data_IF_027999715198
#
_entry.id   IF_027999715198
#
_cell.length_a   1.000
_cell.length_b   1.000
_cell.length_c   1.000
_cell.angle_alpha   90.00
_cell.angle_beta   90.00
_cell.angle_gamma   90.00
#
_symmetry.space_group_name_H-M   'P 1'
#
loop_
_entity.id
_entity.type
_entity.pdbx_description
1 polymer ?
#
# COMPACT_ATOMS: atom_id res chain seq x y z
N UNK A 1 82.42 12.33 101.44
CA UNK A 1 81.26 11.53 101.81
C UNK A 1 80.55 11.17 100.81
N UNK A 2 80.84 9.36 101.21
CA UNK A 2 79.78 8.02 100.48
C UNK A 2 79.18 8.45 99.28
N UNK A 3 79.23 7.52 98.66
CA UNK A 3 79.91 6.21 97.72
C UNK A 3 78.99 5.83 96.73
N UNK A 4 79.42 4.87 95.75
CA UNK A 4 79.36 4.11 94.83
C UNK A 4 78.09 3.86 94.20
N UNK A 5 77.38 3.65 92.83
CA UNK A 5 78.04 2.18 92.69
C UNK A 5 77.76 2.58 90.45
N UNK A 6 78.53 1.79 90.44
CA UNK A 6 78.80 1.75 88.80
C UNK A 6 77.97 0.65 88.25
N UNK A 7 77.07 0.87 86.99
CA UNK A 7 76.45 0.10 86.37
C UNK A 7 76.96 0.08 84.78
N UNK A 8 77.72 -0.64 84.87
CA UNK A 8 78.36 -0.79 83.32
C UNK A 8 76.78 -2.04 82.47
N UNK A 9 75.99 -1.81 81.48
CA UNK A 9 76.23 -2.62 80.23
C UNK A 9 74.98 -1.81 78.91
N UNK A 10 76.26 -2.59 77.82
CA UNK A 10 75.36 -2.65 76.73
C UNK A 10 74.78 -1.34 75.74
N UNK A 11 74.78 -0.92 75.09
CA UNK A 11 74.60 -0.17 73.79
C UNK A 11 73.67 -0.78 72.93
N UNK A 12 72.30 -0.74 72.76
CA UNK A 12 71.60 -1.13 71.33
C UNK A 12 72.40 -0.91 70.29
N UNK A 13 73.05 -1.49 69.25
CA UNK A 13 73.52 -1.20 67.98
C UNK A 13 71.90 -0.95 67.32
N UNK A 14 71.65 0.16 67.39
CA UNK A 14 70.55 0.53 65.67
C UNK A 14 70.53 -0.59 64.61
N UNK A 15 70.24 -1.63 64.62
CA UNK A 15 69.91 -2.51 63.59
C UNK A 15 68.89 -1.94 62.94
N UNK A 16 69.16 -0.41 62.01
CA UNK A 16 67.83 -0.50 61.34
C UNK A 16 67.51 -1.55 60.03
N UNK A 17 66.65 -2.87 60.25
CA UNK A 17 66.48 -3.70 59.17
C UNK A 17 65.84 -2.88 58.34
N UNK A 18 66.42 -2.69 57.17
CA UNK A 18 66.03 -2.15 56.15
C UNK A 18 65.44 -3.68 55.55
N UNK A 19 63.76 -3.21 56.03
CA UNK A 19 62.52 -4.42 56.44
C UNK A 19 62.25 -4.40 54.02
N UNK A 20 63.03 -5.40 54.14
CA UNK A 20 63.31 -5.75 52.91
C UNK A 20 61.92 -7.17 52.67
N UNK A 21 60.87 -6.48 53.13
CA UNK A 21 59.66 -7.45 52.52
C UNK A 21 59.86 -6.61 51.02
N UNK A 22 59.60 -7.76 50.07
CA UNK A 22 59.49 -7.11 48.95
C UNK A 22 58.12 -6.64 48.57
N UNK A 23 58.26 -5.63 48.30
CA UNK A 23 56.64 -4.84 48.10
C UNK A 23 55.80 -6.00 47.36
N UNK A 24 54.56 -6.79 48.11
CA UNK A 24 53.60 -6.81 47.58
C UNK A 24 52.93 -6.25 46.37
N UNK A 25 53.34 -5.47 45.87
CA UNK A 25 52.51 -4.54 45.46
C UNK A 25 52.73 -4.84 44.28
N UNK A 26 51.29 -4.85 43.39
CA UNK A 26 51.08 -5.31 42.28
C UNK A 26 50.95 -3.64 41.76
N UNK A 27 52.29 -2.64 40.27
CA UNK A 27 52.29 -1.85 40.75
C UNK A 27 51.01 -1.17 39.79
N UNK A 28 49.78 -1.58 39.55
CA UNK A 28 48.63 -1.44 38.29
C UNK A 28 47.04 -2.21 38.51
N UNK A 29 47.56 -2.51 39.49
CA UNK A 29 46.14 -3.58 39.85
C UNK A 29 45.00 -2.61 40.24
N UNK A 30 43.87 -2.45 39.94
CA UNK A 30 42.69 -1.84 40.08
C UNK A 30 42.47 -2.00 41.59
N UNK A 31 42.17 -1.05 42.22
CA UNK A 31 41.76 -1.43 43.71
C UNK A 31 40.39 -2.18 43.88
N UNK A 32 40.06 -3.20 44.67
CA UNK A 32 38.79 -3.93 44.68
C UNK A 32 38.20 -4.90 43.68
N UNK A 33 39.03 -5.43 42.26
CA UNK A 33 39.05 -6.05 41.85
C UNK A 33 39.54 -7.55 41.82
N UNK A 34 40.19 -7.14 42.68
CA UNK A 34 41.43 -8.68 42.86
C UNK A 34 42.52 -8.53 44.43
N UNK A 35 42.84 -9.57 44.63
CA UNK A 35 44.11 -9.56 45.48
C UNK A 35 45.68 -9.56 44.96
N UNK A 36 46.77 -9.48 45.52
CA UNK A 36 48.06 -9.77 45.26
C UNK A 36 48.52 -10.15 45.96
N UNK A 37 49.31 -10.96 45.02
CA UNK A 37 50.02 -12.54 45.96
C UNK A 37 51.32 -12.52 45.43
N UNK A 38 52.29 -12.23 45.83
CA UNK A 38 53.63 -12.59 45.48
C UNK A 38 53.60 -11.47 44.13
N UNK A 39 53.22 -10.57 43.86
CA UNK A 39 53.53 -9.72 42.74
C UNK A 39 52.86 -10.72 41.29
N UNK A 40 52.00 -11.51 41.69
CA UNK A 40 50.73 -11.68 40.62
C UNK A 40 49.69 -11.25 41.08
N UNK A 41 48.22 -10.89 39.94
CA UNK A 41 47.45 -10.30 40.66
C UNK A 41 46.49 -11.58 40.18
N UNK A 42 45.49 -11.54 41.27
CA UNK A 42 44.23 -12.53 41.52
C UNK A 42 43.09 -12.07 41.36
N UNK A 43 42.34 -12.01 40.55
CA UNK A 43 41.37 -11.32 40.13
C UNK A 43 40.32 -11.80 40.67
N UNK A 44 38.83 -10.56 41.09
CA UNK A 44 38.15 -11.77 41.92
C UNK A 44 37.08 -11.94 40.30
N UNK A 45 35.87 -13.04 40.51
CA UNK A 45 35.19 -13.88 39.20
C UNK A 45 34.35 -12.75 38.38
N UNK A 46 34.63 -11.07 38.42
CA UNK A 46 33.45 -10.91 37.47
C UNK A 46 35.25 -10.23 36.72
N UNK A 47 36.28 -9.97 37.55
CA UNK A 47 37.66 -9.63 36.56
C UNK A 47 38.58 -10.48 36.08
N UNK A 48 39.10 -10.06 34.86
CA UNK A 48 40.03 -10.27 34.15
C UNK A 48 41.22 -9.43 34.19
N UNK A 49 42.39 -10.29 33.22
CA UNK A 49 42.95 -9.47 32.70
C UNK A 49 45.00 -9.32 33.88
N UNK A 50 45.91 -9.20 33.27
CA UNK A 50 46.90 -8.89 34.09
C UNK A 50 46.75 -8.15 35.26
N UNK A 51 46.09 -7.16 35.41
CA UNK A 51 45.82 -6.14 36.17
C UNK A 51 44.32 -5.93 37.12
N UNK A 52 43.47 -6.97 36.74
CA UNK A 52 42.14 -6.90 36.86
C UNK A 52 41.50 -5.89 36.61
N UNK A 53 41.93 -5.44 35.28
CA UNK A 53 41.27 -3.86 34.70
C UNK A 53 39.89 -4.09 34.03
N UNK A 54 39.85 -5.45 33.27
CA UNK A 54 38.90 -5.83 32.46
C UNK A 54 37.88 -6.30 33.12
N UNK A 55 36.56 -6.12 32.98
CA UNK A 55 35.11 -6.57 33.41
C UNK A 55 35.25 -7.84 32.47
N UNK A 56 34.67 -9.05 33.23
CA UNK A 56 33.71 -10.52 32.43
C UNK A 56 32.13 -10.12 32.54
N UNK A 57 31.76 -8.58 33.31
CA UNK A 57 30.60 -8.47 32.77
C UNK A 57 30.13 -8.04 31.43
N UNK A 58 28.48 -8.11 31.25
CA UNK A 58 28.48 -7.94 29.91
C UNK A 58 27.04 -7.71 29.88
N UNK A 59 26.62 -7.04 30.61
CA UNK A 59 25.32 -6.53 30.86
C UNK A 59 25.48 -5.24 29.98
N UNK A 60 26.42 -4.26 30.00
CA UNK A 60 26.71 -3.01 29.79
C UNK A 60 26.39 -3.18 27.71
N UNK A 61 27.22 -4.45 27.40
CA UNK A 61 27.16 -4.51 26.31
C UNK A 61 25.67 -5.10 25.06
N UNK A 62 24.93 -4.99 26.32
CA UNK A 62 23.93 -5.94 25.87
C UNK A 62 22.72 -5.00 24.97
N UNK A 63 22.51 -5.20 23.89
CA UNK A 63 21.33 -4.45 22.94
C UNK A 63 19.89 -4.29 23.26
N UNK A 64 19.67 -3.63 22.84
CA UNK A 64 18.29 -3.35 23.26
C UNK A 64 16.91 -4.36 22.04
N UNK A 65 17.94 -5.01 21.16
CA UNK A 65 17.64 -6.42 20.67
C UNK A 65 17.39 -7.78 21.90
N UNK A 66 18.21 -7.57 22.61
CA UNK A 66 18.49 -9.05 23.87
C UNK A 66 20.15 -9.20 23.09
N UNK A 67 20.76 -9.18 21.81
CA UNK A 67 22.15 -9.57 21.87
C UNK A 67 23.03 -8.82 22.14
N UNK A 68 24.04 -9.36 22.63
CA UNK A 68 25.94 -8.63 22.77
C UNK A 68 26.33 -8.26 21.32
N UNK A 69 26.38 -6.87 21.79
CA UNK A 69 26.94 -6.14 20.78
C UNK A 69 26.12 -5.97 19.62
N UNK A 70 24.91 -6.04 19.36
CA UNK A 70 23.64 -6.42 18.46
C UNK A 70 24.14 -7.15 17.65
N UNK A 71 25.17 -8.43 17.88
CA UNK A 71 25.39 -9.54 16.78
C UNK A 71 26.84 -9.29 16.33
N UNK A 72 27.41 -7.70 16.10
CA UNK A 72 27.52 -7.48 14.92
C UNK A 72 29.70 -7.30 15.49
N UNK A 73 29.48 -7.63 16.91
CA UNK A 73 31.23 -7.53 17.88
C UNK A 73 31.28 -8.38 18.68
N UNK A 74 32.34 -7.82 19.52
CA UNK A 74 32.41 -9.04 20.70
C UNK A 74 32.60 -7.79 21.61
N UNK A 75 32.06 -8.48 23.16
CA UNK A 75 32.20 -7.80 24.23
C UNK A 75 33.39 -7.74 24.74
N UNK A 76 34.04 -6.66 25.09
CA UNK A 76 35.67 -6.92 25.64
C UNK A 76 35.88 -5.69 26.55
N UNK A 77 36.00 -6.46 27.53
CA UNK A 77 35.82 -5.66 29.16
C UNK A 77 34.33 -4.47 28.92
N UNK A 78 33.28 -4.83 29.00
CA UNK A 78 32.44 -4.10 29.24
C UNK A 78 32.15 -3.37 28.08
N UNK A 79 32.78 -2.88 26.95
CA UNK A 79 32.28 -2.21 26.44
C UNK A 79 32.56 -3.05 24.13
N UNK A 80 31.53 -2.91 23.64
CA UNK A 80 31.41 -3.83 22.35
C UNK A 80 32.60 -3.45 21.08
N UNK A 81 33.41 -4.43 20.72
CA UNK A 81 34.12 -3.85 19.33
C UNK A 81 33.26 -4.37 18.72
N UNK A 82 33.55 -3.59 17.41
CA UNK A 82 32.29 -3.84 16.25
C UNK A 82 33.35 -4.61 15.26
N UNK A 83 33.07 -5.69 14.69
CA UNK A 83 33.75 -6.17 13.81
C UNK A 83 33.13 -6.28 12.51
N UNK A 84 31.55 -5.75 12.39
CA UNK A 84 31.51 -5.90 11.25
C UNK A 84 31.62 -4.38 10.38
N UNK A 85 32.29 -4.28 9.24
CA UNK A 85 32.80 -3.79 8.60
C UNK A 85 31.39 -1.58 8.47
N UNK A 86 31.55 -0.70 9.10
CA UNK A 86 30.27 0.07 8.93
C UNK A 86 29.40 0.27 10.08
N UNK A 87 29.59 -0.85 11.03
CA UNK A 87 28.73 -0.71 12.04
C UNK A 87 29.55 0.03 13.48
N UNK A 88 28.27 0.74 14.09
CA UNK A 88 29.20 1.50 14.79
C UNK A 88 28.61 2.00 16.28
N UNK A 89 28.67 2.29 17.52
CA UNK A 89 27.93 2.74 18.48
C UNK A 89 27.87 2.31 19.60
N UNK A 90 27.72 2.01 20.69
CA UNK A 90 28.31 1.40 21.80
C UNK A 90 27.85 0.06 22.06
N UNK A 91 26.92 -0.38 21.40
CA UNK A 91 26.20 -1.67 20.98
C UNK A 91 26.64 -2.13 20.04
N UNK A 92 27.11 -1.16 18.92
CA UNK A 92 27.24 -1.81 17.57
C UNK A 92 25.67 -1.95 17.16
N UNK A 93 24.72 -0.83 17.06
CA UNK A 93 23.46 -1.30 16.76
C UNK A 93 22.92 -0.25 15.56
N UNK A 94 24.08 0.64 14.72
CA UNK A 94 24.22 1.40 13.96
C UNK A 94 25.13 1.01 12.70
N UNK A 95 24.11 0.93 11.91
CA UNK A 95 24.68 0.31 10.89
C UNK A 95 23.97 0.88 8.96
N UNK A 96 24.63 2.39 8.74
CA UNK A 96 23.98 2.52 7.53
C UNK A 96 24.13 1.78 6.22
N UNK A 97 25.22 1.44 6.45
CA UNK A 97 25.82 0.33 4.88
C UNK A 97 25.26 -1.12 5.36
N UNK A 98 24.90 -1.72 6.17
CA UNK A 98 24.33 -2.84 5.94
C UNK A 98 23.19 -3.29 5.87
N UNK A 99 22.77 -4.58 4.91
CA UNK A 99 21.02 -4.55 4.06
C UNK A 99 20.42 -4.97 4.96
N UNK A 100 21.03 -5.19 6.29
CA UNK A 100 19.99 -5.87 7.50
C UNK A 100 18.85 -4.34 8.26
N UNK A 101 19.43 -2.85 7.78
CA UNK A 101 19.14 -1.63 8.28
C UNK A 101 18.14 -1.44 8.06
N UNK A 102 17.54 -1.74 6.68
CA UNK A 102 15.99 -1.44 6.15
C UNK A 102 14.55 -2.52 6.81
N UNK A 103 15.45 -3.49 6.77
CA UNK A 103 14.25 -4.55 7.47
C UNK A 103 14.26 -4.32 8.89
N UNK A 104 15.05 -4.13 9.40
CA UNK A 104 15.00 -3.43 11.22
C UNK A 104 14.44 -2.33 11.43
N UNK A 105 14.45 -1.54 10.64
CA UNK A 105 13.65 -0.08 10.56
C UNK A 105 12.32 -0.58 10.24
N UNK A 106 11.79 -1.28 9.02
CA UNK A 106 10.31 -1.39 9.08
C UNK A 106 9.73 -1.29 9.94
N UNK A 107 10.45 -2.56 10.78
CA UNK A 107 9.49 -3.46 11.85
C UNK A 107 9.45 -2.16 12.76
N UNK A 108 10.34 -1.08 13.07
CA UNK A 108 9.52 0.05 14.02
C UNK A 108 8.97 0.94 13.36
N UNK A 109 8.88 1.19 11.89
CA UNK A 109 7.39 2.24 10.80
C UNK A 109 6.44 1.14 11.16
N UNK A 110 6.43 0.20 11.10
CA UNK A 110 5.07 -0.76 11.21
C UNK A 110 5.02 -0.51 12.65
N UNK A 111 5.32 -1.00 13.43
CA UNK A 111 4.72 -0.75 15.43
C UNK A 111 4.83 0.74 15.87
N UNK A 112 5.07 1.81 15.69
CA UNK A 112 5.07 3.21 15.60
C UNK A 112 4.00 4.13 15.09
N UNK A 113 4.29 3.29 13.30
CA UNK A 113 3.13 4.33 12.97
C UNK A 113 1.56 3.67 12.86
N UNK A 114 1.99 2.55 12.13
CA UNK A 114 0.76 1.64 11.50
C UNK A 114 -0.05 1.06 12.46
N UNK A 115 1.13 1.10 13.83
CA UNK A 115 0.41 0.24 15.11
C UNK A 115 0.31 -1.20 15.01
N UNK A 116 0.93 -1.92 13.62
CA UNK A 116 0.64 -3.26 13.64
C UNK A 116 2.22 -4.12 13.33
N UNK A 117 1.89 -5.45 13.40
CA UNK A 117 3.51 -6.33 13.12
C UNK A 117 3.71 -6.55 14.63
N UNK A 118 5.08 -7.78 14.69
CA UNK A 118 5.32 -8.32 15.75
C UNK A 118 5.30 -7.60 16.71
N UNK A 119 6.46 -6.73 16.92
CA UNK A 119 7.07 -5.66 18.08
C UNK A 119 6.00 -4.91 18.47
N UNK A 120 4.64 -4.47 17.86
CA UNK A 120 3.42 -4.20 18.48
C UNK A 120 2.64 -5.52 19.49
N UNK A 121 2.63 -6.19 18.88
CA UNK A 121 1.83 -7.38 19.52
C UNK A 121 2.77 -7.99 20.64
N UNK A 122 4.49 -7.68 20.82
CA UNK A 122 4.93 -8.28 21.83
C UNK A 122 5.05 -7.04 23.20
N UNK A 123 4.56 -5.95 22.30
CA UNK A 123 4.60 -4.70 23.73
C UNK A 123 6.12 -4.34 23.22
N UNK A 124 7.40 -4.73 22.93
CA UNK A 124 8.86 -4.41 22.81
C UNK A 124 8.73 -3.02 21.85
N UNK A 125 8.08 -3.01 21.09
CA UNK A 125 8.25 -1.20 20.35
C UNK A 125 8.81 0.05 20.72
N UNK A 126 8.29 0.43 21.90
CA UNK A 126 9.03 1.47 22.56
C UNK A 126 10.49 1.33 23.28
N UNK A 127 10.79 0.07 23.53
CA UNK A 127 12.16 -0.31 24.11
C UNK A 127 13.55 -0.87 23.34
N UNK A 128 12.66 -0.85 22.06
CA UNK A 128 13.95 -1.12 20.74
C UNK A 128 14.02 -0.01 19.53
N UNK A 129 12.23 0.24 19.12
CA UNK A 129 12.67 1.78 18.28
C UNK A 129 12.55 3.12 19.49
N UNK A 130 13.84 3.43 18.64
CA UNK A 130 14.16 4.88 19.75
C UNK A 130 14.36 6.19 18.59
N UNK A 131 14.31 5.60 17.06
CA UNK A 131 14.29 6.74 16.50
C UNK A 131 13.40 7.63 16.20
N UNK A 132 13.80 8.97 15.72
CA UNK A 132 12.61 9.62 15.71
C UNK A 132 12.10 9.77 14.97
N UNK A 133 11.02 9.84 14.25
CA UNK A 133 10.11 9.61 12.77
C UNK A 133 9.01 10.86 12.64
N UNK A 134 9.92 10.82 11.64
CA UNK A 134 8.77 12.23 10.85
C UNK A 134 7.93 11.82 9.75
N UNK A 135 7.11 12.07 9.51
CA UNK A 135 6.00 11.75 8.55
C UNK A 135 5.80 13.11 7.56
N UNK A 136 6.37 12.23 6.01
CA UNK A 136 6.32 13.01 5.32
C UNK A 136 5.77 13.40 3.85
N UNK A 137 5.42 13.97 2.73
CA UNK A 137 4.67 13.65 1.63
C UNK A 137 5.19 13.21 0.83
N UNK A 138 6.39 13.63 0.47
CA UNK A 138 7.67 13.05 -0.74
C UNK A 138 9.23 13.15 0.20
N UNK A 139 9.63 11.96 -0.24
CA UNK A 139 11.11 11.73 0.08
C UNK A 139 12.23 12.43 -0.54
N UNK A 140 12.43 13.53 -0.23
CA UNK A 140 13.25 14.78 -1.53
C UNK A 140 14.51 14.73 -0.47
N UNK A 141 15.48 13.94 -0.29
CA UNK A 141 17.35 14.51 0.32
C UNK A 141 18.07 13.25 -0.51
N UNK A 142 18.73 13.85 -1.13
CA UNK A 142 19.73 13.17 -1.82
C UNK A 142 21.45 13.28 -0.85
N UNK A 143 21.39 12.98 0.21
CA UNK A 143 22.36 13.24 1.08
C UNK A 143 23.04 11.57 1.14
N UNK A 144 24.31 11.87 0.88
CA UNK A 144 25.38 10.24 0.77
C UNK A 144 24.82 9.93 2.02
N UNK A 145 24.72 10.29 3.29
CA UNK A 145 24.20 9.77 4.53
C UNK A 145 22.50 9.54 4.45
N UNK A 146 22.02 8.89 3.64
CA UNK A 146 20.57 8.36 3.67
C UNK A 146 20.43 7.08 2.99
N UNK A 147 19.28 6.95 3.79
CA UNK A 147 19.33 5.06 3.13
C UNK A 147 17.85 5.05 2.39
N UNK A 148 17.76 4.87 1.43
CA UNK A 148 16.00 4.74 1.52
C UNK A 148 15.57 3.69 1.11
N UNK A 149 14.61 2.35 1.52
CA UNK A 149 14.05 1.77 2.04
C UNK A 149 12.57 1.75 1.35
N UNK A 150 12.18 0.86 0.99
CA UNK A 150 10.86 0.68 0.53
C UNK A 150 10.32 -1.06 0.46
N UNK A 151 9.48 -1.31 1.18
CA UNK A 151 8.72 -2.42 1.31
C UNK A 151 7.16 -2.89 1.06
N UNK A 152 6.82 -4.07 0.65
CA UNK A 152 5.25 -3.96 1.17
C UNK A 152 4.85 -4.68 1.75
N UNK A 153 3.28 -4.26 2.35
CA UNK A 153 2.84 -4.83 3.41
C UNK A 153 1.71 -5.99 2.89
N UNK A 154 0.59 -6.00 3.64
CA UNK A 154 0.08 -7.64 3.66
C UNK A 154 -1.40 -6.62 2.55
N UNK A 155 -1.28 -5.76 2.26
CA UNK A 155 -2.35 -5.25 1.44
C UNK A 155 -1.82 -4.68 0.01
N UNK A 156 -0.95 -5.36 -0.12
CA UNK A 156 0.03 -5.24 -1.78
C UNK A 156 0.76 -3.76 -1.92
N UNK A 157 0.43 -2.56 -0.88
CA UNK A 157 0.58 -1.30 -1.09
C UNK A 157 2.16 -1.19 -0.43
N UNK A 158 2.60 -0.19 -1.59
CA UNK A 158 4.25 0.23 -1.35
C UNK A 158 4.15 1.54 -0.35
N UNK A 159 5.30 0.99 0.28
CA UNK A 159 5.60 1.80 1.60
C UNK A 159 6.97 2.30 1.44
N UNK A 160 7.59 3.96 1.62
CA UNK A 160 8.52 4.39 1.28
C UNK A 160 9.16 5.20 2.37
N UNK A 161 10.06 4.90 2.82
CA UNK A 161 10.72 5.63 3.86
C UNK A 161 12.85 5.81 4.05
N UNK A 162 12.72 6.75 4.71
CA UNK A 162 14.32 6.99 4.54
C UNK A 162 14.53 7.29 6.14
N UNK A 163 16.03 6.40 5.85
CA UNK A 163 16.82 6.39 7.27
C UNK A 163 18.14 7.04 6.78
N UNK A 164 18.12 8.29 7.90
CA UNK A 164 19.11 9.47 7.78
C UNK A 164 19.36 9.51 9.48
N UNK A 165 21.48 9.22 9.14
CA UNK A 165 21.73 9.89 10.54
C UNK A 165 22.83 11.17 10.43
N UNK A 166 22.29 12.01 11.51
CA UNK A 166 22.97 13.03 11.72
C UNK A 166 24.25 13.40 12.49
N UNK A 167 25.44 14.10 11.74
CA UNK A 167 26.50 14.18 12.66
C UNK A 167 26.91 14.21 14.05
N UNK A 168 25.44 14.48 14.58
CA UNK A 168 25.32 14.30 16.19
C UNK A 168 25.16 12.97 16.78
N UNK A 169 25.13 11.90 15.55
CA UNK A 169 24.77 10.77 15.82
C UNK A 169 23.43 10.23 16.05
N UNK A 170 22.71 10.82 16.04
CA UNK A 170 21.11 11.20 16.17
C UNK A 170 19.93 10.47 14.83
N UNK A 171 19.48 9.83 14.72
CA UNK A 171 19.16 9.00 13.75
C UNK A 171 17.63 9.24 13.48
N UNK A 172 17.37 9.77 12.25
CA UNK A 172 16.16 9.98 11.96
C UNK A 172 15.37 9.36 10.79
N UNK A 173 13.80 9.05 10.97
CA UNK A 173 13.22 7.75 10.01
C UNK A 173 11.94 8.83 9.47
N UNK A 174 12.49 9.55 8.15
CA UNK A 174 11.26 9.99 7.37
C UNK A 174 10.27 8.85 6.79
N UNK A 175 9.38 8.92 6.99
CA UNK A 175 8.42 8.03 6.28
C UNK A 175 7.18 8.81 5.91
N UNK A 176 6.90 8.31 4.06
CA UNK A 176 5.86 8.81 3.33
C UNK A 176 4.43 8.40 4.04
N UNK A 177 3.40 9.69 4.30
CA UNK A 177 2.00 9.58 4.98
C UNK A 177 0.88 8.78 4.22
N UNK A 178 1.20 8.47 3.11
CA UNK A 178 0.01 7.98 1.95
C UNK A 178 1.11 6.80 1.41
N UNK A 179 0.32 5.48 1.74
CA UNK A 179 1.13 4.57 0.82
C UNK A 179 0.46 4.36 -0.73
N UNK A 180 1.47 4.21 -1.88
CA UNK A 180 1.10 3.85 -3.34
C UNK A 180 0.19 1.94 -2.83
N UNK A 181 -0.96 2.17 -2.93
CA UNK A 181 -1.84 0.96 -2.64
C UNK A 181 -2.07 0.75 -4.48
N UNK A 182 -2.48 -0.49 -4.83
CA UNK A 182 -3.01 -0.53 -6.34
C UNK A 182 -4.48 -0.12 -5.97
N UNK A 183 -4.77 0.76 -7.06
CA UNK A 183 -6.31 1.08 -6.89
C UNK A 183 -7.34 0.03 -7.54
N UNK A 184 -8.09 -0.07 -6.65
CA UNK A 184 -9.14 -1.34 -7.23
C UNK A 184 -9.82 -1.10 -8.95
N UNK A 185 -10.39 -1.69 -9.39
CA UNK A 185 -11.20 -1.52 -10.61
C UNK A 185 -11.96 -0.07 -10.56
N UNK A 186 -11.82 0.93 -11.27
CA UNK A 186 -12.89 2.18 -10.87
C UNK A 186 -13.75 1.86 -11.11
N UNK A 187 -14.68 1.93 -10.15
CA UNK A 187 -16.43 1.73 -10.38
C UNK A 187 -17.01 2.60 -10.92
N UNK A 188 -16.64 3.85 -11.66
CA UNK A 188 -16.95 4.21 -12.34
C UNK A 188 -16.86 4.02 -14.09
N UNK A 189 -15.67 3.60 -14.20
CA UNK A 189 -15.11 2.56 -16.06
C UNK A 189 -16.10 1.30 -15.70
N UNK A 190 -16.27 0.41 -14.70
CA UNK A 190 -17.44 -0.76 -14.62
C UNK A 190 -18.61 -0.39 -15.09
N UNK A 191 -19.32 0.64 -14.22
CA UNK A 191 -20.73 0.99 -14.55
C UNK A 191 -20.94 1.76 -15.86
N UNK A 192 -19.91 2.45 -16.51
CA UNK A 192 -19.93 2.93 -18.06
C UNK A 192 -20.24 1.87 -18.44
N UNK A 193 -18.53 1.18 -18.88
CA UNK A 193 -18.77 -0.29 -19.27
C UNK A 193 -19.68 -1.12 -19.51
N UNK A 194 -20.57 -1.37 -18.65
CA UNK A 194 -22.08 -2.12 -18.63
C UNK A 194 -23.01 -1.46 -19.23
N UNK A 195 -22.98 -0.07 -18.93
CA UNK A 195 -24.44 0.69 -19.61
C UNK A 195 -24.11 0.70 -20.86
N UNK A 196 -22.88 0.93 -21.70
CA UNK A 196 -22.76 1.31 -22.65
C UNK A 196 -23.27 0.02 -23.60
N UNK A 197 -22.39 -1.32 -23.15
CA UNK A 197 -22.82 -2.13 -23.58
C UNK A 197 -24.35 -3.02 -23.66
N UNK A 198 -25.35 -2.45 -22.94
CA UNK A 198 -26.66 -2.50 -22.76
C UNK A 198 -27.22 -1.28 -23.84
N UNK A 199 -26.57 -0.49 -24.27
CA UNK A 199 -27.38 0.61 -24.97
C UNK A 199 -27.04 0.43 -26.03
N UNK A 200 -25.79 -0.48 -26.58
CA UNK A 200 -25.20 -0.65 -27.71
C UNK A 200 -26.40 -2.06 -27.89
N UNK A 201 -26.40 -3.10 -26.88
CA UNK A 201 -27.12 -4.14 -27.54
C UNK A 201 -28.72 -3.70 -28.40
N UNK A 202 -29.24 -3.12 -27.52
CA UNK A 202 -30.31 -2.05 -27.36
C UNK A 202 -30.47 -2.00 -28.84
N UNK A 203 -29.28 -0.56 -28.71
CA UNK A 203 -29.32 0.18 -30.16
C UNK A 203 -29.58 -0.89 -31.54
N UNK A 204 -28.18 -1.75 -31.45
CA UNK A 204 -28.17 -3.14 -32.40
C UNK A 204 -29.31 -4.00 -32.86
N UNK A 205 -30.22 -4.26 -31.91
CA UNK A 205 -31.34 -5.01 -31.96
C UNK A 205 -32.41 -4.13 -32.65
N UNK A 206 -32.45 -2.85 -32.15
CA UNK A 206 -33.33 -1.85 -32.79
C UNK A 206 -33.45 -1.78 -34.35
N UNK A 207 -31.76 -1.07 -34.79
CA UNK A 207 -31.35 -1.05 -35.61
C UNK A 207 -31.25 -2.43 -36.86
N UNK A 208 -31.52 -3.45 -36.06
CA UNK A 208 -31.99 -4.94 -36.87
C UNK A 208 -33.45 -5.11 -37.35
N UNK A 209 -34.11 -4.90 -36.01
CA UNK A 209 -35.83 -4.81 -36.22
C UNK A 209 -36.22 -4.18 -37.11
N UNK A 210 -35.26 -2.95 -37.30
CA UNK A 210 -36.15 -1.61 -38.03
C UNK A 210 -35.82 -2.00 -39.82
N UNK A 211 -34.58 -2.42 -39.80
CA UNK A 211 -33.91 -3.15 -40.94
C UNK A 211 -35.27 -4.76 -41.54
N UNK A 212 -35.07 -5.60 -40.91
CA UNK A 212 -35.58 -6.41 -41.06
C UNK A 212 -37.18 -6.01 -41.62
N UNK A 213 -37.95 -5.42 -40.79
CA UNK A 213 -39.57 -4.69 -40.79
C UNK A 213 -39.13 -3.62 -42.68
N UNK A 214 -38.46 -2.47 -42.35
CA UNK A 214 -38.15 -2.02 -43.19
C UNK A 214 -37.73 -3.33 -45.08
N UNK A 215 -37.36 -4.23 -44.90
CA UNK A 215 -37.09 -5.16 -46.16
C UNK A 215 -38.68 -5.85 -46.18
N UNK A 216 -39.65 -6.45 -44.85
CA UNK A 216 -40.24 -7.01 -45.13
C UNK A 216 -42.26 -5.82 -46.30
N UNK A 217 -41.28 -4.80 -45.47
CA UNK A 217 -42.25 -3.61 -45.54
C UNK A 217 -42.30 -3.40 -47.45
N UNK A 218 -40.68 -3.39 -47.82
CA UNK A 218 -40.62 -3.12 -49.23
C UNK A 218 -40.56 -4.23 -50.10
N UNK A 219 -40.69 -5.41 -49.74
CA UNK A 219 -40.77 -6.63 -50.04
C UNK A 219 -42.41 -6.70 -50.59
N UNK A 220 -43.09 -6.17 -49.87
CA UNK A 220 -45.02 -6.33 -49.43
C UNK A 220 -45.01 -5.14 -50.63
N UNK A 221 -44.62 -4.12 -50.77
CA UNK A 221 -45.32 -3.27 -51.13
C UNK A 221 -44.74 -3.60 -52.68
N UNK A 222 -43.74 -4.19 -52.97
CA UNK A 222 -43.37 -4.70 -54.20
C UNK A 222 -44.46 -5.61 -55.20
N UNK A 223 -44.25 -6.57 -54.38
CA UNK A 223 -45.45 -7.68 -54.25
C UNK A 223 -47.31 -6.80 -54.72
N UNK A 224 -47.28 -5.92 -53.80
CA UNK A 224 -48.51 -5.13 -53.80
C UNK A 224 -48.76 -4.26 -55.55
N UNK A 225 -47.59 -3.71 -55.58
CA UNK A 225 -47.63 -3.21 -57.01
C UNK A 225 -47.79 -3.79 -58.57
N UNK A 226 -47.09 -5.09 -58.33
CA UNK A 226 -47.54 -6.03 -59.63
C UNK A 226 -48.72 -6.44 -59.36
N UNK A 227 -49.27 -7.14 -57.97
CA UNK A 227 -50.87 -7.37 -58.80
C UNK A 227 -51.73 -6.45 -58.76
N UNK A 228 -51.60 -4.75 -58.72
CA UNK A 228 -52.48 -3.88 -58.99
C UNK A 228 -51.91 -3.60 -60.40
N UNK A 229 -50.98 -3.83 -60.66
CA UNK A 229 -50.62 -3.97 -62.67
C UNK A 229 -50.96 -4.89 -63.01
N UNK A 230 -51.28 -6.06 -62.34
CA UNK A 230 -51.93 -7.12 -63.21
C UNK A 230 -53.36 -7.22 -63.14
N UNK A 231 -54.01 -6.99 -62.51
CA UNK A 231 -55.29 -6.44 -62.19
C UNK A 231 -55.52 -6.09 -62.96
N UNK A 232 -56.04 -6.32 -64.37
CA UNK A 232 -56.49 -5.75 -65.38
C UNK A 232 -57.82 -6.17 -65.05
N UNK A 233 -58.43 -4.85 -65.06
CA UNK A 233 -60.44 -4.72 -64.82
C UNK A 233 -60.66 -4.77 -66.45
N UNK A 234 -61.44 -6.08 -66.38
CA UNK A 234 -62.49 -6.78 -67.47
C UNK A 234 -63.76 -5.41 -67.92
N UNK A 235 -63.07 -4.62 -68.57
CA UNK A 235 -63.62 -3.22 -69.32
C UNK A 235 -64.67 -4.26 -70.30
N UNK A 236 -64.77 -5.34 -70.34
CA UNK A 236 -66.09 -6.04 -71.45
C UNK A 236 -67.30 -5.26 -70.09
N UNK A 237 -68.30 -4.82 -70.92
CA UNK A 237 -69.57 -4.79 -70.27
C UNK A 237 -70.34 -6.02 -69.50
N UNK A 238 -70.85 -5.86 -68.05
CA UNK A 238 -70.93 -6.33 -67.27
C UNK A 238 -72.55 -7.59 -67.47
N UNK A 239 -72.27 -8.96 -68.23
CA UNK A 239 -73.21 -9.53 -68.59
C UNK A 239 -74.63 -9.50 -68.09
N UNK A 240 -74.56 -9.10 -66.52
CA UNK A 240 -75.77 -8.68 -65.65
C UNK A 240 -76.49 -7.43 -65.35
N UNK A 241 -75.71 -6.43 -66.20
CA UNK A 241 -76.21 -4.87 -66.12
C UNK A 241 -77.13 -4.85 -67.30
N UNK A 242 -78.68 -4.93 -66.52
CA UNK A 242 -79.61 -3.96 -67.16
C UNK A 242 -79.72 -2.73 -67.09
N UNK A 243 -79.33 -1.63 -68.06
CA UNK A 243 -79.67 -0.55 -67.58
C UNK A 243 -81.02 -0.13 -67.14
N UNK A 244 -81.14 0.50 -66.15
CA UNK A 244 -82.04 0.89 -65.85
C UNK A 244 -82.83 2.22 -66.41
N UNK A 245 -83.24 1.60 -67.37
CA UNK A 245 -84.13 2.79 -68.49
C UNK A 245 -85.32 1.60 -68.83
N UNK A 246 -86.26 2.17 -68.28
CA UNK A 246 -87.72 1.56 -68.13
C UNK A 246 -88.56 2.78 -69.33
N UNK A 247 -88.44 2.32 -70.68
CA UNK A 247 -88.84 3.26 -71.93
C UNK A 247 -90.31 2.85 -71.11
N UNK A 248 -91.41 3.12 -70.47
CA UNK A 248 -92.67 3.34 -70.86
C UNK A 248 -93.70 3.58 -72.46
N UNK A 249 -94.09 2.62 -73.19
CA UNK A 249 -94.65 3.08 -74.24
C UNK A 249 -96.46 3.75 -73.87
N UNK A 250 -96.14 5.12 -73.50
CA UNK A 250 -97.62 4.86 -73.33
C UNK A 250 -98.44 4.91 -74.43
N UNK A 251 -99.41 4.04 -74.20
CA UNK A 251 -100.09 3.13 -75.39
C UNK A 251 -101.56 4.20 -75.86
N UNK A 252 -101.61 5.10 -75.57
CA UNK A 252 -102.57 6.34 -75.65
C UNK A 252 -102.64 6.97 -76.60
N UNK A 253 -100.86 7.54 -77.41
CA UNK A 253 -101.16 9.00 -78.91
C UNK A 253 -100.36 8.06 -79.79
N UNK A 254 -100.95 7.65 -80.70
CA UNK A 254 -101.03 7.61 -82.27
C UNK A 254 -102.26 6.64 -82.95
N UNK A 255 -103.53 7.40 -83.22
CA UNK A 255 -104.08 8.35 -83.67
C UNK A 255 -105.11 8.23 -84.75
N UNK A 256 -106.62 8.22 -84.22
CA UNK A 256 -107.25 7.69 -85.09
C UNK A 256 -108.01 8.93 -85.48
N UNK A 257 -107.61 9.26 -86.93
CA UNK A 257 -107.95 10.38 -87.66
C UNK A 257 -109.42 9.65 -88.32
N UNK A 258 -110.70 10.22 -87.90
CA UNK A 258 -111.93 10.13 -88.66
C UNK A 258 -112.47 11.22 -88.42
N UNK A 259 -113.05 12.36 -89.46
CA UNK A 259 -113.08 13.46 -89.59
C UNK A 259 -114.54 13.93 -88.93
N UNK A 260 -114.79 14.90 -87.85
CA UNK A 260 -115.62 16.14 -88.41
C UNK A 260 -115.23 17.32 -87.39
N UNK A 261 -115.81 18.59 -88.16
CA UNK A 261 -116.60 19.58 -87.90
C UNK A 261 -116.05 20.70 -86.36
N UNK A 262 -116.78 21.82 -86.03
CA UNK A 262 -115.98 22.74 -85.39
C UNK A 262 -116.15 23.30 -84.04
N UNK A 263 -115.90 24.21 -83.15
CA UNK A 263 -115.92 25.21 -82.69
C UNK A 263 -116.52 24.31 -81.16
N UNK A 264 -116.42 25.62 -80.51
CA UNK A 264 -115.53 26.72 -79.65
C UNK A 264 -115.95 27.14 -78.40
N UNK A 265 -114.61 27.26 -77.49
CA UNK A 265 -114.83 28.26 -76.38
C UNK A 265 -115.17 27.86 -74.61
N UNK A 266 -114.26 28.19 -73.81
CA UNK A 266 -113.72 28.99 -72.71
C UNK A 266 -113.97 28.06 -71.64
N UNK A 267 -113.09 28.48 -70.14
CA UNK A 267 -112.57 27.87 -69.22
C UNK A 267 -113.79 28.37 -67.79
N UNK A 268 -112.99 28.26 -66.79
CA UNK A 268 -112.14 27.60 -65.91
C UNK A 268 -113.03 27.00 -64.68
N UNK A 269 -111.58 26.49 -64.11
CA UNK A 269 -111.08 26.94 -62.67
C UNK A 269 -109.92 25.86 -62.19
#
# INVERSE_FOLDING_TARGET
MEKQALAHTSSPSISEAVDLRPLTVCPRMTPGHGTCDCGSCHCDADWKGENCNCSTQTDTCMSGIGLLCSGRGQCVCGDCECTQPGAYGSTCDKCPTCPDACTIKMECVECTHFKRGKLFEEKSCARICRDEIQLVDNLSFNDENAVNCTYKDEDDCVEHFQYYEDTSGKSILFVVKEPECPEGPDILVVLSSVIGAVLFLGLAGLLIWKLLVTVHDHRELARFEEEKARAKWDTGHNPLYRGATTTFTNVTYRGNTSPTEPNVETPPS
#
